data_IF_615471684652
#
_entry.id   IF_615471684652
#
_cell.length_a   1.000
_cell.length_b   1.000
_cell.length_c   1.000
_cell.angle_alpha   90.00
_cell.angle_beta   90.00
_cell.angle_gamma   90.00
#
_symmetry.space_group_name_H-M   'P 1'
#
loop_
_entity.id
_entity.type
_entity.pdbx_description
1 polymer ?
#
# COMPACT_ATOMS: atom_id res chain seq x y z
N UNK A 1 -1.55 6.17 -16.01
CA UNK A 1 -0.36 5.33 -15.30
C UNK A 1 -0.05 3.72 -14.89
N UNK A 2 1.33 3.22 -14.85
CA UNK A 2 1.57 1.66 -14.58
C UNK A 2 1.53 2.02 -13.04
N UNK A 3 1.08 1.06 -12.51
CA UNK A 3 0.66 0.61 -11.15
C UNK A 3 2.03 0.33 -10.58
N UNK A 4 2.00 0.09 -9.46
CA UNK A 4 3.09 -1.10 -8.57
C UNK A 4 2.97 -2.34 -9.43
N UNK A 5 3.81 -2.73 -10.16
CA UNK A 5 4.10 -4.40 -10.80
C UNK A 5 5.27 -5.01 -10.39
N UNK A 6 5.12 -6.06 -10.24
CA UNK A 6 6.47 -6.99 -10.16
C UNK A 6 6.63 -8.36 -10.70
N UNK A 7 7.73 -8.66 -10.97
CA UNK A 7 7.94 -9.76 -12.09
C UNK A 7 9.44 -10.09 -11.74
N UNK A 8 9.51 -11.85 -11.83
CA UNK A 8 10.40 -12.29 -11.88
C UNK A 8 10.66 -13.40 -13.15
N UNK A 9 11.53 -13.63 -13.52
CA UNK A 9 11.95 -14.35 -14.75
C UNK A 9 11.76 -16.17 -14.71
N UNK A 10 11.72 -16.27 -13.00
CA UNK A 10 11.59 -17.98 -12.39
C UNK A 10 10.64 -18.02 -12.14
N UNK A 11 9.47 -17.12 -12.26
CA UNK A 11 8.21 -17.20 -11.95
C UNK A 11 7.25 -17.99 -12.98
N UNK A 12 8.14 -19.01 -13.52
CA UNK A 12 7.06 -20.54 -14.66
C UNK A 12 6.85 -21.78 -14.14
N UNK A 13 7.00 -22.10 -15.08
CA UNK A 13 6.77 -23.82 -14.86
C UNK A 13 5.97 -24.88 -13.14
N UNK A 14 7.21 -25.09 -12.50
CA UNK A 14 6.77 -25.39 -11.10
C UNK A 14 6.52 -24.29 -10.42
N UNK A 15 7.23 -23.01 -10.76
CA UNK A 15 6.93 -21.94 -9.62
C UNK A 15 6.42 -21.01 -9.77
N UNK A 16 5.18 -21.19 -10.77
CA UNK A 16 3.46 -20.18 -11.58
C UNK A 16 2.86 -20.20 -10.10
N UNK A 17 3.25 -20.48 -9.17
CA UNK A 17 2.25 -20.35 -8.62
C UNK A 17 2.76 -19.79 -7.16
N UNK A 18 4.16 -19.86 -7.14
CA UNK A 18 4.57 -19.93 -5.48
C UNK A 18 4.52 -18.30 -5.13
N UNK A 19 4.13 -17.98 -3.43
CA UNK A 19 4.05 -17.20 -3.46
C UNK A 19 5.70 -15.80 -3.17
N UNK A 20 5.53 -14.70 -3.34
CA UNK A 20 6.29 -13.89 -2.90
C UNK A 20 5.54 -12.99 -1.77
N UNK A 21 6.53 -12.33 -0.99
CA UNK A 21 6.48 -11.11 -0.26
C UNK A 21 6.53 -9.59 -0.94
N UNK A 22 5.43 -8.81 -0.74
CA UNK A 22 5.61 -7.09 -0.99
C UNK A 22 5.33 -6.26 0.18
N UNK A 23 6.01 -5.40 0.46
CA UNK A 23 5.72 -4.90 1.43
C UNK A 23 5.84 -2.86 1.03
N UNK A 24 4.31 -2.39 1.42
CA UNK A 24 4.46 -1.31 1.17
C UNK A 24 4.50 -0.65 2.52
N UNK A 25 5.54 0.49 2.99
CA UNK A 25 6.08 1.08 3.57
C UNK A 25 5.95 2.77 3.93
N UNK A 26 5.51 3.18 4.04
CA UNK A 26 4.90 4.89 4.29
C UNK A 26 6.09 5.83 5.13
N UNK A 27 6.72 6.83 4.77
CA UNK A 27 7.42 7.13 6.04
C UNK A 27 6.72 7.91 6.64
N UNK A 28 5.42 8.80 6.61
CA UNK A 28 4.27 9.10 7.08
C UNK A 28 2.99 8.50 6.40
N UNK A 29 2.19 8.89 7.04
CA UNK A 29 0.83 8.15 7.03
C UNK A 29 0.78 6.88 6.95
N UNK A 30 -0.67 6.37 6.48
CA UNK A 30 -1.17 5.19 6.38
C UNK A 30 -1.76 4.49 5.27
N UNK A 31 -0.99 3.36 5.09
CA UNK A 31 -1.65 2.45 4.44
C UNK A 31 -3.07 1.62 4.44
N UNK A 32 -3.76 1.44 3.62
CA UNK A 32 -4.91 0.28 3.65
C UNK A 32 -4.94 -0.26 2.40
N UNK A 33 -5.09 -1.46 2.56
CA UNK A 33 -5.52 -2.47 1.11
C UNK A 33 -6.79 -2.65 1.72
N UNK A 34 -7.73 -2.91 0.48
CA UNK A 34 -8.74 -3.42 0.44
C UNK A 34 -8.96 -4.44 -0.75
N UNK A 35 -9.49 -5.56 -1.25
CA UNK A 35 -9.48 -6.30 -2.10
C UNK A 35 -10.41 -7.43 -1.99
N UNK A 36 -10.90 -7.62 -3.06
CA UNK A 36 -11.96 -9.22 -2.84
C UNK A 36 -11.03 -10.15 -3.24
N UNK A 37 -9.71 -10.35 -3.57
CA UNK A 37 -8.74 -11.51 -4.32
C UNK A 37 -8.13 -12.32 -2.82
N UNK A 38 -8.64 -13.44 -2.27
CA UNK A 38 -8.83 -14.37 -1.27
C UNK A 38 -7.23 -14.82 -1.92
N UNK A 39 -6.54 -14.73 -2.67
CA UNK A 39 -5.22 -15.72 -3.17
C UNK A 39 -4.11 -14.83 -2.31
N UNK A 40 -4.50 -13.40 -2.43
CA UNK A 40 -3.41 -12.67 -1.00
C UNK A 40 -3.76 -12.54 0.59
N UNK A 41 -2.61 -12.69 1.16
CA UNK A 41 -2.85 -12.68 2.04
C UNK A 41 -1.76 -11.13 2.74
N UNK A 42 -2.88 -10.49 3.27
CA UNK A 42 -2.56 -8.89 3.83
C UNK A 42 -2.73 -8.74 5.02
N UNK A 43 -1.16 -8.47 6.27
CA UNK A 43 -0.61 -8.07 7.22
C UNK A 43 -0.73 -6.79 7.47
N UNK A 44 -0.48 -6.39 8.79
CA UNK A 44 -0.43 -5.22 9.33
C UNK A 44 -1.33 -4.03 8.34
N UNK A 45 -2.07 -4.50 7.94
CA UNK A 45 -3.05 -3.97 7.29
C UNK A 45 -3.73 -2.19 8.19
N UNK A 46 -3.82 -1.65 7.04
CA UNK A 46 -4.28 -0.10 7.77
C UNK A 46 -3.27 0.46 8.69
N UNK A 47 -2.03 0.51 8.44
CA UNK A 47 -0.75 0.67 9.23
C UNK A 47 0.19 1.66 8.12
N UNK A 48 1.48 1.95 9.14
CA UNK A 48 2.53 2.38 7.87
C UNK A 48 3.19 2.03 6.98
N UNK A 49 2.80 0.44 7.57
CA UNK A 49 3.66 -0.28 6.71
C UNK A 49 2.79 -1.82 6.49
N UNK A 50 2.22 -2.11 5.31
CA UNK A 50 1.65 -2.72 4.61
C UNK A 50 1.88 -4.29 4.38
N UNK A 51 1.98 -5.55 4.23
CA UNK A 51 2.49 -6.58 3.67
C UNK A 51 1.37 -7.61 3.29
N UNK A 52 1.98 -7.73 1.88
CA UNK A 52 0.94 -8.54 0.76
C UNK A 52 1.60 -9.63 0.80
N UNK A 53 0.89 -11.02 0.56
CA UNK A 53 1.85 -12.18 0.54
C UNK A 53 0.92 -12.87 -0.25
N UNK A 54 1.19 -13.63 -1.67
CA UNK A 54 0.57 -14.83 -2.47
C UNK A 54 1.19 -14.97 -3.78
N UNK A 55 0.79 -15.09 -4.87
CA UNK A 55 1.43 -15.37 -6.31
C UNK A 55 1.36 -13.83 -7.15
N UNK A 56 2.40 -13.88 -7.50
CA UNK A 56 3.07 -12.43 -8.43
C UNK A 56 2.03 -12.26 -9.24
N UNK A 57 0.89 -13.08 -10.10
CA UNK A 57 -0.31 -12.33 -10.52
C UNK A 57 -1.21 -11.98 -9.71
N UNK A 58 -1.63 -12.61 -8.79
CA UNK A 58 -2.60 -12.46 -7.84
C UNK A 58 -2.28 -10.75 -7.08
N UNK A 59 -1.11 -11.19 -6.43
CA UNK A 59 -0.81 -9.30 -5.62
C UNK A 59 -0.25 -8.68 -6.65
N UNK A 60 0.10 -8.59 -7.86
CA UNK A 60 0.14 -7.33 -8.77
C UNK A 60 -1.90 -7.28 -9.24
N UNK A 61 -2.78 -8.08 -9.29
CA UNK A 61 -3.77 -8.05 -9.44
C UNK A 61 -4.74 -6.94 -8.52
N UNK A 62 -3.93 -6.87 -7.31
CA UNK A 62 -4.77 -6.42 -6.48
C UNK A 62 -4.14 -4.98 -6.03
N UNK A 63 -2.09 -4.98 -6.23
CA UNK A 63 -1.65 -3.66 -6.81
C UNK A 63 -2.15 -2.67 -7.88
N UNK A 64 -2.78 -3.05 -9.03
CA UNK A 64 -3.47 -2.83 -9.54
C UNK A 64 -5.20 -2.40 -9.93
N UNK A 65 -5.78 -2.65 -8.64
CA UNK A 65 -6.89 -2.55 -8.56
C UNK A 65 -7.34 -0.83 -8.35
N UNK A 66 -8.06 -0.28 -8.76
CA UNK A 66 -8.44 1.59 -8.92
C UNK A 66 -9.14 1.95 -8.35
N UNK A 67 -10.52 0.53 -8.04
CA UNK A 67 -11.90 0.71 -7.54
C UNK A 67 -12.26 2.18 -6.22
N UNK A 68 -13.08 2.60 -6.03
CA UNK A 68 -13.18 3.74 -5.04
C UNK A 68 -13.25 2.55 -4.19
N UNK A 69 -13.45 1.49 -4.10
CA UNK A 69 -13.99 0.00 -3.02
C UNK A 69 -12.88 -0.37 -3.10
N UNK A 70 -11.64 -0.71 -3.76
CA UNK A 70 -10.99 -1.35 -3.46
C UNK A 70 -9.58 -1.63 -4.45
N UNK A 71 -8.64 -1.66 -3.52
CA UNK A 71 -7.73 -0.72 -4.09
C UNK A 71 -6.54 -0.53 -2.94
N UNK A 72 -5.13 -0.12 -3.31
CA UNK A 72 -4.02 0.11 -2.04
C UNK A 72 -4.63 2.02 -1.58
N UNK A 73 -5.13 2.15 -1.00
CA UNK A 73 -5.21 3.50 0.18
C UNK A 73 -4.23 4.30 0.88
N UNK A 74 -4.10 5.48 0.47
CA UNK A 74 -3.09 6.18 1.45
C UNK A 74 -3.72 7.38 1.89
N UNK A 75 -3.90 7.73 3.40
CA UNK A 75 -3.85 8.55 4.18
C UNK A 75 -3.11 9.35 5.05
N UNK A 76 -3.29 10.54 4.84
CA UNK A 76 -2.11 11.33 5.44
C UNK A 76 -3.20 12.31 6.47
N UNK A 77 -3.44 11.68 7.84
CA UNK A 77 -3.95 12.69 9.04
C UNK A 77 -3.19 14.23 9.40
N UNK A 78 -1.83 13.72 9.32
CA UNK A 78 -0.51 14.40 9.72
C UNK A 78 -0.87 15.81 9.32
N UNK A 79 -0.94 16.26 7.57
CA UNK A 79 -1.24 16.49 6.66
C UNK A 79 0.21 17.68 6.53
N UNK A 80 1.46 16.50 5.88
CA UNK A 80 2.78 17.31 5.61
C UNK A 80 2.60 17.01 3.93
N UNK A 81 3.12 17.43 3.15
CA UNK A 81 3.13 18.18 1.81
C UNK A 81 3.63 16.93 1.09
N UNK A 82 4.25 15.94 1.30
CA UNK A 82 4.86 15.02 1.08
C UNK A 82 5.43 13.79 1.69
N UNK A 83 4.71 12.64 1.13
CA UNK A 83 5.40 11.12 1.62
C UNK A 83 6.16 10.24 0.74
N UNK A 84 6.60 9.42 1.22
CA UNK A 84 7.46 8.15 0.41
C UNK A 84 7.19 7.24 0.34
N UNK A 85 6.69 6.06 -0.60
CA UNK A 85 6.16 4.98 0.11
C UNK A 85 7.31 4.22 -0.38
N UNK A 86 7.97 3.04 -0.10
CA UNK A 86 9.01 1.97 -0.24
C UNK A 86 8.36 0.85 -0.36
N UNK A 87 8.26 0.05 -1.51
CA UNK A 87 7.83 -1.33 -1.94
C UNK A 87 8.97 -1.93 -1.54
N UNK A 88 9.37 -3.07 -1.05
CA UNK A 88 10.44 -3.88 -0.98
C UNK A 88 9.67 -5.10 -1.52
N UNK A 89 9.77 -5.85 -2.47
CA UNK A 89 9.42 -7.38 -2.73
C UNK A 89 10.61 -8.34 -2.66
N UNK A 90 10.51 -9.66 -1.76
CA UNK A 90 10.94 -10.74 -1.90
C UNK A 90 10.52 -11.68 -2.29
N UNK A 91 11.47 -12.87 -2.72
CA UNK A 91 11.15 -13.73 -3.24
C UNK A 91 10.56 -15.18 -2.09
N UNK A 92 11.42 -14.25 -1.04
CA UNK A 92 11.26 -16.00 -0.24
C UNK A 92 12.47 -16.78 -0.25
N UNK A 93 13.47 -16.64 -1.26
CA UNK A 93 14.44 -17.88 -1.30
C UNK A 93 13.68 -18.81 -2.46
N UNK A 94 12.70 -18.56 -2.99
CA UNK A 94 11.97 -19.60 -4.12
C UNK A 94 12.76 -19.69 -5.42
N UNK A 95 12.72 -18.97 -6.09
CA UNK A 95 13.20 -18.68 -7.47
C UNK A 95 15.25 -18.67 -7.70
N UNK A 96 15.55 -18.82 -6.12
CA UNK A 96 16.93 -18.97 -6.36
C UNK A 96 17.70 -20.63 -6.55
N UNK A 97 18.18 -21.19 -7.04
CA UNK A 97 18.71 -21.99 -7.32
C UNK A 97 19.41 -22.86 -6.39
N UNK A 98 19.92 -22.24 -5.10
CA UNK A 98 20.31 -21.94 -4.42
C UNK A 98 19.52 -21.83 -2.54
N UNK A 99 18.27 -21.47 -3.18
CA UNK A 99 17.44 -21.20 -1.95
C UNK A 99 17.18 -19.71 -1.23
N UNK A 100 18.78 -18.90 -1.89
CA UNK A 100 19.20 -17.71 -1.53
C UNK A 100 18.06 -16.81 -1.30
N UNK A 101 17.51 -16.23 0.17
CA UNK A 101 16.62 -15.41 -0.68
C UNK A 101 16.97 -13.96 -0.82
N UNK A 102 15.97 -13.48 -2.12
CA UNK A 102 16.50 -12.15 -2.72
C UNK A 102 15.37 -11.07 -2.95
N UNK A 103 15.80 -9.71 -2.65
CA UNK A 103 14.86 -8.76 -2.25
C UNK A 103 15.21 -7.64 -3.32
N UNK A 104 14.32 -7.17 -3.80
CA UNK A 104 14.63 -5.46 -4.12
C UNK A 104 13.25 -4.69 -3.51
N UNK A 105 13.84 -3.76 -4.26
CA UNK A 105 13.06 -1.97 -3.48
C UNK A 105 13.17 -0.95 -4.21
N UNK A 106 12.02 -0.54 -4.31
CA UNK A 106 11.88 0.36 -5.13
C UNK A 106 10.86 1.88 -4.16
N UNK A 107 10.82 3.15 -4.78
CA UNK A 107 10.67 4.17 -3.70
C UNK A 107 9.40 5.37 -4.75
N UNK A 108 8.45 5.13 -4.26
CA UNK A 108 7.55 6.11 -4.77
C UNK A 108 7.50 7.44 -3.89
N UNK A 109 7.37 8.59 -5.06
CA UNK A 109 6.90 10.16 -3.96
C UNK A 109 5.46 10.24 -4.31
N UNK A 110 4.51 10.51 -3.10
CA UNK A 110 3.68 10.93 -3.08
C UNK A 110 3.58 12.54 -2.79
N UNK A 111 3.05 13.31 -3.81
CA UNK A 111 2.86 14.51 -3.42
C UNK A 111 1.30 15.18 -3.13
N UNK A 112 1.16 15.76 -1.84
CA UNK A 112 -0.12 16.06 -1.38
C UNK A 112 -0.41 17.64 -1.29
N UNK A 113 -1.84 17.63 -2.66
CA UNK A 113 -1.45 19.49 -2.36
C UNK A 113 -2.72 19.35 -1.16
N UNK A 114 -2.62 20.37 -0.03
CA UNK A 114 -3.18 20.12 0.62
C UNK A 114 -4.26 21.48 1.03
N UNK A 115 -5.23 21.58 1.08
CA UNK A 115 -6.37 22.65 0.19
C UNK A 115 -6.58 23.29 1.97
N UNK A 116 -6.64 24.88 2.19
CA UNK A 116 -7.00 25.20 3.01
C UNK A 116 -8.66 25.50 3.35
N UNK A 117 -9.10 25.23 4.72
CA UNK A 117 -10.47 24.90 5.25
C UNK A 117 -10.74 26.77 5.96
N UNK A 118 -11.61 27.19 5.76
CA UNK A 118 -12.10 28.05 6.05
C UNK A 118 -12.51 28.04 7.51
N UNK A 119 -11.86 29.03 8.86
CA UNK A 119 -12.37 28.84 10.32
C UNK A 119 -13.37 29.02 10.15
N UNK A 120 -14.92 28.41 10.98
CA UNK A 120 -15.55 28.68 11.15
C UNK A 120 -16.20 28.87 12.87
N UNK A 121 -16.99 30.29 13.11
CA UNK A 121 -17.45 30.46 14.09
C UNK A 121 -18.53 30.32 14.77
N UNK A 122 -19.06 29.59 15.75
CA UNK A 122 -20.67 29.53 16.47
C UNK A 122 -20.72 30.22 17.46
N UNK A 123 -21.32 31.17 17.51
CA UNK A 123 -21.81 31.90 18.88
C UNK A 123 -22.92 30.90 19.30
N UNK A 124 -22.69 30.36 20.54
CA UNK A 124 -23.83 30.32 21.38
C UNK A 124 -24.29 31.22 22.02
N UNK A 125 -25.57 31.62 21.31
CA UNK A 125 -26.23 33.07 22.29
C UNK A 125 -26.77 32.42 23.23
N UNK A 126 -26.80 31.87 24.36
CA UNK A 126 -28.05 31.68 25.36
C UNK A 126 -28.16 33.04 25.99
N UNK A 127 -29.00 33.38 25.91
CA UNK A 127 -29.95 35.14 26.60
C UNK A 127 -29.43 34.70 28.28
N UNK A 128 -28.79 35.56 28.71
CA UNK A 128 -29.22 36.03 30.12
C UNK A 128 -30.74 36.09 30.63
N UNK A 129 -31.01 34.98 31.51
CA UNK A 129 -32.65 35.36 32.20
C UNK A 129 -32.19 36.15 32.83
N UNK A 130 -33.11 37.40 32.93
CA UNK A 130 -33.22 38.60 34.26
C UNK A 130 -34.32 37.59 35.50
#
# INVERSE_FOLDING_TARGET
MTGIQVADVDYSGMFASSDIQVTLSADVGIINVVTANANVVITDNNSGAVVLSGPIDDVNAVLAEMAVTDGVFYSNPQGTENAEITVTTTDLGIFGDDGSVQSDTDTITVNINPVANAPTLTLDLRPNAV
#
